data_IF_988852634322
#
_entry.id   IF_988852634322
#
_cell.length_a   1.000
_cell.length_b   1.000
_cell.length_c   1.000
_cell.angle_alpha   90.00
_cell.angle_beta   90.00
_cell.angle_gamma   90.00
#
_symmetry.space_group_name_H-M   'P 1'
#
loop_
_entity.id
_entity.type
_entity.pdbx_description
1 polymer ?
#
# COMPACT_ATOMS: atom_id res chain seq x y z
N UNK A 1 1.02 -14.30 -24.20
CA UNK A 1 0.68 -13.41 -23.25
C UNK A 1 1.03 -14.14 -21.97
N UNK A 2 -0.01 -15.17 -21.90
CA UNK A 2 0.62 -16.67 -20.38
C UNK A 2 1.49 -16.62 -19.72
N UNK A 3 2.86 -16.53 -20.60
CA UNK A 3 3.68 -16.89 -20.29
C UNK A 3 5.07 -15.63 -19.42
N UNK A 4 3.92 -14.56 -20.00
CA UNK A 4 4.60 -12.62 -19.47
C UNK A 4 4.27 -12.74 -18.31
N UNK A 5 2.79 -13.34 -17.69
CA UNK A 5 2.22 -12.84 -16.39
C UNK A 5 2.67 -14.24 -15.69
N UNK A 6 2.85 -15.69 -16.31
CA UNK A 6 3.32 -16.58 -15.29
C UNK A 6 5.13 -15.88 -14.60
N UNK A 7 5.91 -15.81 -15.84
CA UNK A 7 7.00 -15.36 -15.12
C UNK A 7 7.02 -14.16 -14.18
N UNK A 8 6.14 -13.12 -14.54
CA UNK A 8 5.91 -12.39 -13.07
C UNK A 8 5.53 -13.15 -11.78
N UNK A 9 4.74 -13.69 -11.98
CA UNK A 9 3.97 -14.48 -10.90
C UNK A 9 5.09 -15.42 -9.86
N UNK A 10 6.04 -15.54 -10.92
CA UNK A 10 7.26 -16.64 -10.66
C UNK A 10 8.42 -16.27 -9.55
N UNK A 11 8.57 -14.74 -10.48
CA UNK A 11 9.38 -13.81 -9.97
C UNK A 11 8.78 -12.89 -8.29
N UNK A 12 8.15 -12.64 -8.48
CA UNK A 12 6.92 -12.23 -7.31
C UNK A 12 7.54 -12.82 -6.13
N UNK A 13 6.26 -14.48 -6.27
CA UNK A 13 6.69 -15.77 -5.79
C UNK A 13 7.92 -15.82 -5.31
N UNK A 14 9.50 -15.91 -5.62
CA UNK A 14 10.64 -16.18 -5.34
C UNK A 14 11.14 -14.60 -4.68
N UNK A 15 10.99 -13.94 -4.77
CA UNK A 15 11.13 -12.75 -3.99
C UNK A 15 10.28 -12.84 -2.80
N UNK A 16 9.01 -13.26 -2.27
CA UNK A 16 8.18 -12.99 -1.30
C UNK A 16 8.94 -14.54 -0.75
N UNK A 17 9.18 -15.51 -1.19
CA UNK A 17 9.50 -16.66 -0.28
C UNK A 17 11.45 -16.29 0.25
N UNK A 18 12.29 -15.33 -0.23
CA UNK A 18 13.18 -14.88 -0.34
C UNK A 18 12.93 -13.83 0.90
N UNK A 19 12.36 -13.20 0.97
CA UNK A 19 12.03 -12.28 2.23
C UNK A 19 11.81 -12.99 3.41
N UNK A 20 10.55 -14.02 3.17
CA UNK A 20 10.42 -15.00 3.67
C UNK A 20 11.41 -15.78 4.87
N UNK A 21 12.64 -16.15 4.61
CA UNK A 21 13.76 -17.01 4.51
C UNK A 21 14.81 -15.56 5.43
N UNK A 22 14.92 -14.42 5.23
CA UNK A 22 15.20 -13.65 5.52
C UNK A 22 14.67 -12.93 6.83
N UNK A 23 13.54 -12.87 7.46
CA UNK A 23 12.62 -12.64 8.15
C UNK A 23 12.97 -13.93 9.50
N UNK A 24 12.86 -15.21 8.97
CA UNK A 24 13.20 -16.25 9.39
C UNK A 24 14.71 -16.13 10.62
N UNK A 25 15.74 -15.66 9.25
CA UNK A 25 17.27 -15.70 9.99
C UNK A 25 17.09 -14.32 10.49
N UNK A 26 16.80 -13.50 10.37
CA UNK A 26 16.85 -12.67 11.11
C UNK A 26 16.55 -12.32 12.80
N UNK A 27 15.31 -13.12 12.61
CA UNK A 27 14.41 -13.59 14.22
C UNK A 27 14.80 -14.44 14.79
N UNK A 28 16.02 -15.31 14.38
CA UNK A 28 17.22 -16.03 15.14
C UNK A 28 18.07 -15.75 15.48
N UNK A 29 18.46 -14.49 14.56
CA UNK A 29 19.82 -13.99 15.02
C UNK A 29 19.48 -12.60 15.60
N UNK A 30 18.88 -12.26 16.28
CA UNK A 30 18.40 -10.76 16.49
C UNK A 30 19.01 -10.99 18.22
N UNK A 31 18.49 -12.34 18.94
CA UNK A 31 18.37 -12.19 20.17
C UNK A 31 20.25 -12.46 20.36
N UNK A 32 20.92 -13.32 19.53
CA UNK A 32 22.24 -12.89 19.32
C UNK A 32 23.26 -12.14 19.09
N UNK A 33 22.71 -11.32 18.51
CA UNK A 33 23.65 -10.23 17.89
C UNK A 33 23.17 -8.83 18.93
N UNK A 34 21.87 -8.80 19.25
CA UNK A 34 21.63 -7.41 20.12
C UNK A 34 21.13 -8.22 21.46
N UNK A 35 21.62 -7.98 22.75
CA UNK A 35 21.08 -8.61 24.04
C UNK A 35 19.86 -8.04 24.27
N UNK A 36 18.72 -7.59 23.78
CA UNK A 36 17.71 -7.24 24.07
C UNK A 36 16.68 -8.48 24.34
N UNK A 37 15.98 -8.69 25.14
CA UNK A 37 14.98 -9.57 25.35
C UNK A 37 13.97 -9.35 24.18
N UNK A 38 14.13 -9.29 22.88
CA UNK A 38 12.80 -8.93 21.59
C UNK A 38 11.95 -10.26 21.45
N UNK A 39 11.27 -10.54 22.70
CA UNK A 39 10.17 -12.02 22.75
C UNK A 39 9.27 -11.23 21.82
N UNK A 40 9.28 -11.14 20.19
CA UNK A 40 8.30 -11.72 19.50
C UNK A 40 7.04 -11.97 19.93
N UNK A 41 5.98 -11.92 20.52
CA UNK A 41 4.91 -11.90 20.46
C UNK A 41 4.01 -12.07 19.42
N UNK A 42 3.83 -13.35 18.76
CA UNK A 42 3.40 -13.52 17.63
C UNK A 42 1.85 -13.41 18.23
N UNK A 43 1.30 -12.34 18.13
CA UNK A 43 -0.35 -12.16 18.93
C UNK A 43 -1.36 -12.21 17.46
N UNK A 44 -1.98 -13.22 17.30
CA UNK A 44 -3.08 -13.50 16.40
C UNK A 44 -4.19 -12.25 15.60
N UNK A 45 -3.88 -11.44 16.85
CA UNK A 45 -4.99 -10.20 16.57
C UNK A 45 -4.20 -9.24 15.83
N UNK A 46 -2.63 -9.12 15.92
CA UNK A 46 -1.56 -8.20 15.26
C UNK A 46 -1.40 -9.10 13.91
N UNK A 47 -1.45 -10.20 13.71
CA UNK A 47 -1.58 -11.03 12.10
C UNK A 47 -2.88 -10.58 11.54
N UNK A 48 -3.54 -10.54 12.69
CA UNK A 48 -5.06 -10.28 11.46
C UNK A 48 -5.05 -8.70 11.04
N UNK A 49 -4.76 -7.94 12.23
CA UNK A 49 -4.71 -6.64 11.94
C UNK A 49 -3.57 -6.06 10.38
N UNK A 50 -2.43 -7.10 10.77
CA UNK A 50 -1.47 -6.74 9.52
C UNK A 50 -2.40 -7.19 8.25
N UNK A 51 -2.29 -8.39 8.31
CA UNK A 51 -3.29 -8.89 7.14
C UNK A 51 -4.80 -8.06 6.65
N UNK A 52 -5.74 -7.70 8.16
CA UNK A 52 -6.68 -6.38 7.24
C UNK A 52 -6.19 -5.24 6.66
N UNK A 53 -5.21 -5.00 7.12
CA UNK A 53 -4.30 -3.56 6.70
C UNK A 53 -3.84 -3.35 5.03
N UNK A 54 -3.24 -5.20 5.17
CA UNK A 54 -2.51 -5.08 3.61
C UNK A 54 -2.97 -5.44 2.61
N UNK A 55 -3.56 -6.65 2.57
CA UNK A 55 -4.88 -6.85 1.26
C UNK A 55 -5.27 -5.44 0.70
N UNK A 56 -6.36 -4.37 1.33
CA UNK A 56 -6.90 -3.38 0.45
C UNK A 56 -5.36 -2.47 0.65
N UNK A 57 -4.34 -2.17 1.29
CA UNK A 57 -3.60 -1.45 0.67
C UNK A 57 -2.84 -1.63 -0.28
N UNK A 58 -2.59 -3.33 -0.10
CA UNK A 58 -1.89 -3.91 -1.96
C UNK A 58 -2.93 -3.91 -3.00
N UNK A 59 -4.19 -3.94 -3.26
CA UNK A 59 -4.79 -3.62 -3.85
C UNK A 59 -5.04 -1.98 -4.56
N UNK A 60 -5.16 -1.34 -3.74
CA UNK A 60 -4.96 -0.24 -3.58
C UNK A 60 -3.84 0.90 -4.73
N UNK A 61 -2.80 0.06 -4.42
CA UNK A 61 -1.76 0.21 -4.72
C UNK A 61 -0.80 -0.25 -6.34
N UNK A 62 -1.59 -1.70 -6.06
CA UNK A 62 -1.50 -1.99 -7.67
C UNK A 62 -2.55 -1.27 -8.79
N UNK A 63 -3.74 -1.20 -7.84
CA UNK A 63 -5.31 -0.20 -9.10
C UNK A 63 -4.01 0.99 -9.25
N UNK A 64 -3.53 1.40 -8.53
CA UNK A 64 -2.92 2.84 -8.91
C UNK A 64 -1.70 3.35 -9.93
N UNK A 65 -1.00 1.82 -9.87
CA UNK A 65 0.24 1.04 -10.37
C UNK A 65 -0.63 0.93 -12.03
N UNK A 66 -1.13 0.17 -11.64
CA UNK A 66 -2.39 -0.17 -13.04
C UNK A 66 -2.74 0.78 -14.54
N UNK A 67 -3.09 2.03 -13.20
CA UNK A 67 -3.56 3.27 -13.98
C UNK A 67 -2.59 4.01 -14.46
N UNK A 68 -1.22 4.33 -13.47
CA UNK A 68 -0.22 5.59 -14.20
C UNK A 68 0.52 4.10 -15.47
N UNK A 69 0.75 2.71 -15.45
CA UNK A 69 1.26 2.66 -16.38
C UNK A 69 0.00 2.74 -17.59
N UNK A 70 -0.90 2.07 -17.70
CA UNK A 70 -1.93 2.61 -18.58
C UNK A 70 -1.82 4.22 -19.66
N UNK A 71 -1.54 4.81 -18.52
CA UNK A 71 -1.47 6.81 -19.18
C UNK A 71 0.25 7.15 -19.56
N UNK A 72 0.94 6.40 -19.26
CA UNK A 72 2.71 6.60 -19.19
C UNK A 72 2.69 6.54 -20.53
N UNK A 73 3.22 7.53 -21.33
CA UNK A 73 3.73 7.36 -22.98
C UNK A 73 5.42 7.09 -22.52
N UNK A 74 6.00 6.79 -22.07
CA UNK A 74 7.42 6.90 -21.43
C UNK A 74 7.27 6.03 -20.51
N UNK A 75 8.66 4.93 -19.81
CA UNK A 75 8.90 4.17 -18.88
C UNK A 75 9.24 5.30 -17.89
N UNK A 76 10.06 5.89 -17.88
CA UNK A 76 10.44 7.30 -17.53
C UNK A 76 9.59 8.43 -16.38
N UNK A 77 8.84 8.39 -17.27
CA UNK A 77 7.48 9.24 -16.78
C UNK A 77 6.81 8.33 -15.98
N UNK A 78 6.59 7.07 -15.98
CA UNK A 78 5.95 5.92 -14.90
C UNK A 78 6.51 6.01 -14.34
N UNK A 79 7.96 5.65 -13.58
CA UNK A 79 8.64 5.86 -12.57
C UNK A 79 8.47 6.99 -11.88
N UNK A 80 8.48 8.26 -12.20
CA UNK A 80 8.67 9.65 -11.96
C UNK A 80 7.22 9.68 -11.28
N UNK A 81 6.16 9.42 -11.52
CA UNK A 81 4.77 9.73 -11.00
C UNK A 81 4.72 8.12 -9.47
N UNK A 82 5.20 7.24 -10.14
CA UNK A 82 5.18 6.27 -9.28
C UNK A 82 5.82 6.26 -7.98
N UNK A 83 7.27 7.06 -8.20
CA UNK A 83 7.90 7.51 -6.86
C UNK A 83 7.07 8.81 -6.09
N UNK A 84 6.48 9.45 -6.35
CA UNK A 84 5.89 10.41 -5.82
C UNK A 84 4.65 9.92 -5.34
N UNK A 85 4.06 9.00 -5.84
CA UNK A 85 2.84 8.25 -5.04
C UNK A 85 3.36 7.40 -4.45
N UNK A 86 4.19 6.91 -4.13
CA UNK A 86 5.01 5.90 -3.17
C UNK A 86 6.00 6.83 -1.67
N UNK A 87 5.96 7.75 -1.81
CA UNK A 87 6.56 8.64 -1.05
C UNK A 87 6.06 8.89 0.70
N UNK A 88 3.84 9.41 0.05
CA UNK A 88 3.03 9.23 1.31
C UNK A 88 2.95 8.09 1.79
N UNK A 89 3.09 6.91 0.96
CA UNK A 89 3.32 5.53 2.22
C UNK A 89 4.20 5.27 2.88
N UNK A 90 5.32 5.70 2.48
CA UNK A 90 6.47 5.20 3.33
C UNK A 90 6.50 6.30 4.41
N UNK A 91 6.19 7.63 4.24
CA UNK A 91 6.55 8.66 5.49
C UNK A 91 6.31 8.14 7.35
N UNK A 92 5.08 7.35 7.52
CA UNK A 92 4.96 6.86 8.70
C UNK A 92 6.46 6.22 9.11
N UNK A 93 7.82 5.74 8.54
CA UNK A 93 8.58 5.08 8.66
C UNK A 93 9.23 6.09 9.05
N UNK A 94 9.85 7.58 8.67
CA UNK A 94 10.54 8.84 8.86
C UNK A 94 10.40 9.08 10.28
N UNK A 95 8.93 8.82 11.40
CA UNK A 95 7.98 9.25 12.05
C UNK A 95 8.01 7.86 13.38
N UNK A 96 9.42 7.41 13.20
CA UNK A 96 9.40 6.36 14.04
C UNK A 96 9.10 6.45 15.56
N UNK A 97 10.33 7.54 15.70
CA UNK A 97 10.37 8.16 16.72
C UNK A 97 8.74 8.51 18.05
N UNK A 98 8.24 8.88 16.80
CA UNK A 98 6.80 9.45 17.05
C UNK A 98 6.10 8.73 17.79
N UNK A 99 5.76 7.54 17.34
CA UNK A 99 5.07 6.43 17.33
C UNK A 99 5.70 5.77 18.48
N UNK A 100 6.83 5.46 18.73
CA UNK A 100 7.49 4.93 19.92
C UNK A 100 7.41 5.90 21.18
N UNK A 101 7.53 7.21 21.22
CA UNK A 101 7.32 7.93 22.49
C UNK A 101 5.94 8.73 22.71
N UNK A 102 4.78 8.79 21.24
CA UNK A 102 3.68 9.44 21.86
C UNK A 102 2.94 8.70 20.88
N UNK A 103 3.01 7.22 20.83
CA UNK A 103 1.27 6.58 19.87
C UNK A 103 0.27 6.90 19.99
N UNK A 104 -0.29 7.81 21.26
CA UNK A 104 -1.13 8.34 21.13
C UNK A 104 -1.56 9.68 20.75
N UNK A 105 -0.76 10.52 20.25
CA UNK A 105 -0.49 11.65 19.97
C UNK A 105 -1.64 11.68 18.85
N UNK A 106 -1.68 12.97 18.28
CA UNK A 106 -2.36 13.71 17.11
C UNK A 106 -1.69 13.45 16.06
N UNK A 107 -0.74 13.56 15.82
CA UNK A 107 0.21 13.38 14.64
C UNK A 107 0.08 11.25 14.30
N UNK A 108 0.25 10.81 15.52
CA UNK A 108 0.28 9.17 15.39
C UNK A 108 -1.08 8.56 15.09
N UNK A 109 -2.18 9.23 15.57
CA UNK A 109 -4.06 8.77 15.53
C UNK A 109 -3.91 9.22 14.12
N UNK A 110 -3.54 10.73 13.51
CA UNK A 110 -3.71 11.13 12.31
C UNK A 110 -3.35 10.38 11.04
N UNK A 111 -1.70 9.56 11.79
CA UNK A 111 -1.48 8.81 10.31
C UNK A 111 -1.51 7.76 10.21
N UNK A 112 -2.51 7.31 11.10
CA UNK A 112 -2.60 5.74 11.34
C UNK A 112 -4.42 5.59 10.90
N UNK A 113 -5.16 6.82 10.71
CA UNK A 113 -6.37 7.14 10.32
C UNK A 113 -6.20 7.73 8.60
N UNK A 114 -5.85 8.08 8.32
CA UNK A 114 -5.45 8.57 6.98
C UNK A 114 -4.94 7.03 6.32
N UNK A 115 -5.91 6.65 5.00
CA UNK A 115 -6.05 5.88 4.42
C UNK A 115 -4.30 5.48 3.28
N UNK A 116 -3.54 6.21 3.08
CA UNK A 116 -2.16 6.24 2.27
C UNK A 116 -1.71 5.97 2.85
N UNK A 117 -1.07 6.64 4.57
CA UNK A 117 -0.32 6.01 5.66
C UNK A 117 -0.93 4.82 6.35
N UNK A 118 -1.78 4.41 6.56
CA UNK A 118 -2.84 3.51 7.11
C UNK A 118 -1.87 2.30 7.19
N UNK A 119 -1.34 1.45 6.21
CA UNK A 119 -0.82 0.52 6.15
C UNK A 119 0.29 0.18 6.86
N UNK A 120 1.35 1.03 7.14
CA UNK A 120 2.54 0.91 7.57
C UNK A 120 1.98 1.52 9.13
N UNK A 121 1.10 3.18 9.21
CA UNK A 121 0.86 4.03 10.55
C UNK A 121 0.20 2.89 11.37
N UNK A 122 -0.66 2.13 11.04
CA UNK A 122 -1.85 1.65 12.57
C UNK A 122 -1.32 0.31 12.67
N UNK A 123 -0.41 -0.56 12.28
CA UNK A 123 0.16 -1.97 12.57
C UNK A 123 1.39 -1.40 13.60
N UNK A 124 1.94 -0.59 13.07
CA UNK A 124 3.21 -0.17 13.78
C UNK A 124 2.75 0.63 15.08
N UNK A 125 1.84 1.39 14.97
CA UNK A 125 1.24 2.30 16.43
C UNK A 125 0.56 1.24 17.16
N UNK A 126 0.04 -0.17 16.68
CA UNK A 126 -0.25 -1.00 17.21
C UNK A 126 0.57 -2.09 18.20
N UNK A 127 1.93 -1.71 17.87
CA UNK A 127 3.09 -2.53 18.11
C UNK A 127 3.27 -1.58 19.45
N UNK A 128 2.86 -0.53 19.90
CA UNK A 128 3.66 0.33 20.90
C UNK A 128 2.46 0.95 21.79
N UNK A 129 1.30 0.43 21.24
CA UNK A 129 -0.21 0.89 22.35
C UNK A 129 -1.40 -0.30 21.65
N UNK A 130 -2.26 -0.04 22.76
CA UNK A 130 -3.46 -0.38 22.42
C UNK A 130 -4.40 0.45 22.00
N UNK A 131 -4.66 0.58 20.00
CA UNK A 131 -5.49 1.39 19.36
C UNK A 131 -6.81 0.28 19.85
N UNK A 132 -7.84 1.90 19.75
CA UNK A 132 -9.38 1.75 20.29
C UNK A 132 -9.72 0.87 18.77
N UNK A 133 -10.92 0.19 19.01
CA UNK A 133 -11.65 -0.58 18.36
C UNK A 133 -11.94 0.02 17.06
N UNK A 134 -12.57 1.22 17.62
CA UNK A 134 -13.24 2.18 16.89
C UNK A 134 -12.38 3.08 15.37
N UNK A 135 -11.43 3.13 15.53
CA UNK A 135 -10.19 3.32 15.26
C UNK A 135 -9.33 2.65 14.17
N UNK A 136 -9.42 1.42 14.90
CA UNK A 136 -9.13 0.55 13.37
C UNK A 136 -10.12 -0.13 12.43
N UNK A 137 -11.60 0.00 12.78
CA UNK A 137 -12.35 0.11 11.90
C UNK A 137 -12.69 1.28 11.05
N UNK A 138 -12.29 2.50 11.91
CA UNK A 138 -12.16 3.50 10.61
C UNK A 138 -11.17 3.55 9.57
N UNK A 139 -10.30 3.40 10.54
CA UNK A 139 -8.60 2.98 9.40
C UNK A 139 -8.90 1.96 8.18
N UNK A 140 -9.29 1.27 8.67
CA UNK A 140 -9.79 -0.42 7.57
C UNK A 140 -11.07 0.13 6.68
N UNK A 141 -11.82 1.08 6.82
CA UNK A 141 -12.93 1.19 6.59
C UNK A 141 -12.31 2.08 5.40
N UNK A 142 -11.78 3.34 5.61
CA UNK A 142 -11.28 3.96 4.96
C UNK A 142 -10.40 3.69 3.75
N UNK A 143 -9.70 3.13 4.47
CA UNK A 143 -8.62 2.09 3.39
C UNK A 143 -9.35 0.93 2.32
N UNK A 144 -10.29 0.50 2.66
CA UNK A 144 -11.19 -0.18 1.70
C UNK A 144 -11.95 0.94 0.80
N UNK A 145 -12.46 1.84 1.11
CA UNK A 145 -13.05 3.07 0.13
C UNK A 145 -12.28 3.59 -0.56
N UNK A 146 -10.86 3.83 -0.69
CA UNK A 146 -10.02 4.05 -0.78
C UNK A 146 -9.63 3.53 -1.93
N UNK A 147 -9.25 1.44 -1.82
CA UNK A 147 -9.00 1.06 -2.54
C UNK A 147 -10.06 0.72 -3.42
N UNK A 148 -11.44 0.76 -3.42
CA UNK A 148 -12.32 0.66 -4.29
C UNK A 148 -12.35 1.46 -5.16
N UNK A 149 -12.63 2.92 -4.82
CA UNK A 149 -11.80 4.02 -5.69
C UNK A 149 -10.76 3.79 -6.36
N UNK A 150 -10.01 3.28 -5.92
CA UNK A 150 -8.67 3.16 -6.97
C UNK A 150 -8.62 2.33 -7.86
N UNK A 151 -9.51 0.97 -7.62
CA UNK A 151 -9.76 -0.02 -8.63
C UNK A 151 -10.92 0.67 -9.85
N UNK A 152 -11.74 1.19 -9.49
CA UNK A 152 -12.91 1.75 -10.22
C UNK A 152 -12.27 3.18 -11.45
N UNK A 153 -11.33 3.70 -10.64
CA UNK A 153 -10.86 5.09 -11.41
C UNK A 153 -10.10 4.27 -12.09
N UNK A 154 -9.08 3.20 -11.94
CA UNK A 154 -7.98 2.16 -12.99
C UNK A 154 -8.82 1.67 -14.05
N UNK A 155 -10.07 1.06 -13.90
CA UNK A 155 -10.99 0.29 -14.83
C UNK A 155 -11.58 1.31 -15.59
N UNK A 156 -11.59 2.54 -15.31
CA UNK A 156 -11.91 3.58 -15.78
C UNK A 156 -11.06 4.43 -17.13
N UNK A 157 -9.57 4.61 -16.44
CA UNK A 157 -8.72 5.11 -17.43
C UNK A 157 -8.06 3.51 -18.26
N UNK A 158 -8.38 2.59 -17.84
CA UNK A 158 -7.64 1.72 -18.96
C UNK A 158 -8.73 1.46 -20.04
N UNK A 159 -10.40 1.77 -19.90
CA UNK A 159 -10.98 1.27 -20.73
C UNK A 159 -10.78 3.16 -21.70
N UNK A 160 -10.52 4.05 -21.52
CA UNK A 160 -9.83 4.80 -21.73
C UNK A 160 -8.25 5.29 -22.99
N UNK A 161 -7.79 4.63 -22.20
CA UNK A 161 -6.10 4.80 -22.37
C UNK A 161 -6.40 3.41 -23.75
N UNK A 162 -7.38 2.08 -23.71
CA UNK A 162 -7.15 1.04 -25.02
C UNK A 162 -7.88 1.60 -26.04
N UNK A 163 -8.63 2.82 -25.81
CA UNK A 163 -9.25 3.24 -27.31
C UNK A 163 -8.44 4.32 -28.38
N UNK A 164 -7.58 4.93 -27.39
CA UNK A 164 -6.74 5.90 -27.99
C UNK A 164 -4.97 5.89 -28.11
N UNK A 165 -4.80 4.85 -29.20
CA UNK A 165 -3.13 4.52 -29.23
C UNK A 165 -2.72 5.94 -29.81
N UNK A 166 -1.63 6.06 -28.64
CA UNK A 166 -0.43 7.47 -29.10
C UNK A 166 -0.87 8.81 -28.31
N UNK A 167 -1.92 9.02 -28.26
CA UNK A 167 -2.72 10.12 -27.26
C UNK A 167 -2.76 9.98 -25.58
N UNK A 168 -1.87 11.07 -24.95
CA UNK A 168 -2.00 11.45 -23.31
C UNK A 168 -3.67 11.52 -23.02
N UNK A 169 -4.12 10.65 -22.34
CA UNK A 169 -5.21 10.54 -21.67
C UNK A 169 -5.48 12.21 -20.85
N UNK A 170 -6.49 12.93 -20.64
CA UNK A 170 -6.58 13.91 -19.68
C UNK A 170 -7.43 13.64 -18.85
N UNK A 171 -6.72 13.40 -17.77
CA UNK A 171 -7.45 13.15 -16.50
C UNK A 171 -9.20 13.62 -15.97
N UNK A 172 -9.42 14.61 -17.10
CA UNK A 172 -10.34 15.43 -16.90
C UNK A 172 -11.87 14.89 -17.84
N UNK A 173 -10.90 14.02 -18.46
CA UNK A 173 -11.90 13.43 -19.74
C UNK A 173 -12.46 11.74 -19.03
N UNK A 174 -11.56 11.23 -17.96
CA UNK A 174 -12.00 10.27 -17.07
C UNK A 174 -13.02 10.64 -16.05
N UNK A 175 -13.61 11.78 -15.65
CA UNK A 175 -14.36 12.42 -15.24
C UNK A 175 -15.79 13.29 -15.74
N UNK A 176 -15.84 13.00 -17.22
CA UNK A 176 -16.34 13.45 -18.24
C UNK A 176 -17.43 12.42 -18.37
N UNK A 177 -18.81 12.66 -17.84
CA UNK A 177 -20.00 12.24 -18.76
C UNK A 177 -20.26 11.89 -20.13
N UNK A 178 -19.85 10.73 -20.64
CA UNK A 178 -19.94 10.01 -21.86
C UNK A 178 -21.29 10.20 -22.18
N UNK A 179 -21.59 11.60 -22.68
CA UNK A 179 -22.61 12.34 -23.36
C UNK A 179 -22.49 13.82 -24.33
N UNK A 180 -22.15 13.04 -25.51
CA UNK A 180 -22.55 13.51 -26.97
C UNK A 180 -22.31 12.08 -27.84
N UNK A 181 -23.70 12.13 -28.10
CA UNK A 181 -23.50 10.88 -29.51
C UNK A 181 -23.24 12.06 -30.73
N UNK A 182 -22.56 11.52 -31.87
CA UNK A 182 -22.91 12.39 -33.09
C UNK A 182 -24.07 13.08 -33.45
#
# INVERSE_FOLDING_TARGET
MAGKVLGNLLVGLTQLFTWFIFAIIALKLLPTVFPVKFTPRVDPAGILLIAATFLPAFVMVAAFMGAIGATATDPREAQQITGWFTIPIVIPLWFTNVFMFNPNGALSVAMSLFPVTAPIALPFRAAFTTVPQWQIILSITLLCLLAAFALWLSGRIFRLGMLRYGKRVRLREAFSKSGSKP
#
